data_IF_293706322954
#
_entry.id   IF_293706322954
#
_cell.length_a   1.000
_cell.length_b   1.000
_cell.length_c   1.000
_cell.angle_alpha   90.00
_cell.angle_beta   90.00
_cell.angle_gamma   90.00
#
_symmetry.space_group_name_H-M   'P 1'
#
loop_
_entity.id
_entity.type
_entity.pdbx_description
1 polymer ?
#
# COMPACT_ATOMS: atom_id res chain seq x y z
N UNK A 1 -41.03 -0.22 -26.59
CA UNK A 1 -39.55 -0.49 -26.21
C UNK A 1 -38.56 0.11 -25.38
N UNK A 2 -39.21 -0.33 -24.35
CA UNK A 2 -38.03 -0.30 -22.92
C UNK A 2 -36.57 -0.54 -23.00
N UNK A 3 -35.99 0.28 -23.18
CA UNK A 3 -33.95 0.13 -22.99
C UNK A 3 -33.94 -0.94 -22.57
N UNK A 4 -33.22 -1.96 -23.14
CA UNK A 4 -32.55 -2.84 -22.34
C UNK A 4 -31.03 -1.83 -21.22
N UNK A 5 -31.71 -2.30 -20.30
CA UNK A 5 -30.77 -1.87 -18.96
C UNK A 5 -29.19 -3.17 -19.32
N UNK A 6 -28.78 -2.02 -19.33
CA UNK A 6 -27.08 -2.61 -20.03
C UNK A 6 -26.96 -3.58 -18.68
N UNK A 7 -26.05 -4.14 -18.79
CA UNK A 7 -25.53 -5.45 -18.15
C UNK A 7 -24.18 -5.15 -17.35
N UNK A 8 -24.53 -4.79 -15.84
CA UNK A 8 -24.25 -4.19 -15.13
C UNK A 8 -22.50 -4.21 -15.11
N UNK A 9 -21.79 -3.16 -15.27
CA UNK A 9 -20.05 -3.20 -15.16
C UNK A 9 -19.70 -3.55 -13.75
N UNK A 10 -18.58 -4.04 -13.87
CA UNK A 10 -18.32 -4.71 -12.77
C UNK A 10 -17.08 -3.73 -12.13
N UNK A 11 -17.02 -3.31 -11.08
CA UNK A 11 -15.73 -2.44 -9.84
C UNK A 11 -14.58 -3.10 -9.73
N UNK A 12 -13.47 -2.82 -10.25
CA UNK A 12 -12.47 -3.90 -9.28
C UNK A 12 -11.41 -2.85 -8.85
N UNK A 13 -11.73 -2.91 -7.22
CA UNK A 13 -10.70 -1.90 -6.27
C UNK A 13 -9.80 -2.92 -6.18
N UNK A 14 -8.61 -2.46 -6.13
CA UNK A 14 -7.17 -2.55 -5.95
C UNK A 14 -6.61 -2.68 -4.70
N UNK A 15 -6.43 -3.34 -3.51
CA UNK A 15 -5.51 -3.05 -2.94
C UNK A 15 -4.06 -3.15 -3.09
N UNK A 16 -2.91 -2.18 -3.06
CA UNK A 16 -1.61 -2.68 -3.45
C UNK A 16 -0.41 -2.75 -2.37
N UNK A 17 0.17 -3.84 -2.10
CA UNK A 17 1.26 -3.58 -1.41
C UNK A 17 2.11 -4.43 -1.84
N UNK A 18 3.33 -2.96 -1.65
CA UNK A 18 4.91 -2.98 -2.33
C UNK A 18 5.77 -3.13 -1.11
N UNK A 19 6.30 -4.20 -0.88
CA UNK A 19 7.36 -4.94 0.16
C UNK A 19 8.78 -4.46 -0.86
N UNK A 20 9.89 -3.93 0.15
CA UNK A 20 11.02 -3.55 -0.06
C UNK A 20 11.91 -4.89 -0.22
N UNK A 21 12.71 -4.86 -1.33
CA UNK A 21 13.90 -5.73 -1.05
C UNK A 21 14.59 -5.29 -2.33
N UNK A 22 15.88 -4.94 -1.63
CA UNK A 22 17.23 -4.83 -2.79
C UNK A 22 17.03 -3.78 -3.91
N UNK A 23 18.22 -4.64 -4.95
CA UNK A 23 17.72 -4.31 -6.53
C UNK A 23 16.70 -4.49 -7.73
N UNK A 24 15.71 -5.02 -6.89
CA UNK A 24 14.16 -5.21 -7.28
C UNK A 24 13.37 -4.17 -7.18
N UNK A 25 13.77 -3.10 -6.62
CA UNK A 25 13.50 -1.76 -6.84
C UNK A 25 12.78 -1.17 -7.62
N UNK A 26 13.74 -1.65 -8.81
CA UNK A 26 13.69 -1.41 -10.45
C UNK A 26 12.23 -2.06 -11.06
N UNK A 27 12.19 -3.04 -10.42
CA UNK A 27 11.06 -3.94 -11.00
C UNK A 27 9.70 -3.73 -10.03
N UNK A 28 9.51 -2.95 -9.17
CA UNK A 28 8.08 -2.60 -8.44
C UNK A 28 8.00 -1.79 -9.19
N UNK A 29 8.86 -0.52 -9.62
CA UNK A 29 8.65 0.33 -10.44
C UNK A 29 7.78 0.15 -11.68
N UNK A 30 7.91 -1.17 -12.73
CA UNK A 30 7.51 -1.58 -13.71
C UNK A 30 6.45 -2.07 -13.41
N UNK A 31 5.78 -2.83 -12.21
CA UNK A 31 4.36 -2.88 -11.83
C UNK A 31 3.65 -1.63 -11.33
N UNK A 32 4.22 -1.06 -11.05
CA UNK A 32 3.82 0.49 -10.55
C UNK A 32 3.16 1.40 -12.30
N UNK A 33 4.43 1.15 -13.04
CA UNK A 33 3.56 2.44 -14.43
C UNK A 33 2.81 1.25 -14.83
N UNK A 34 2.50 -0.41 -15.08
CA UNK A 34 1.83 -1.02 -15.51
C UNK A 34 0.29 -0.81 -15.06
N UNK A 35 0.60 -0.69 -13.66
CA UNK A 35 -0.80 -0.33 -12.87
C UNK A 35 -1.34 0.73 -13.29
N UNK A 36 -0.35 2.13 -13.61
CA UNK A 36 -1.20 3.49 -13.70
C UNK A 36 -1.59 3.48 -15.21
N UNK A 37 -0.92 3.03 -15.83
CA UNK A 37 -1.75 2.65 -17.27
C UNK A 37 -2.95 1.66 -17.50
N UNK A 38 -3.15 0.85 -16.62
CA UNK A 38 -3.92 0.14 -16.55
C UNK A 38 -5.60 0.85 -15.71
N UNK A 39 -4.98 1.45 -14.73
CA UNK A 39 -6.37 3.27 -13.95
C UNK A 39 -6.64 3.67 -14.85
N UNK A 40 -5.32 4.01 -16.03
CA UNK A 40 -5.78 5.58 -16.67
C UNK A 40 -6.84 4.90 -17.96
N UNK A 41 -6.22 3.77 -18.69
CA UNK A 41 -7.00 3.38 -19.28
C UNK A 41 -8.27 2.90 -19.17
N UNK A 42 -8.60 2.70 -17.51
CA UNK A 42 -10.15 2.55 -16.64
C UNK A 42 -11.09 3.86 -17.44
N UNK A 43 -10.48 4.49 -17.43
CA UNK A 43 -11.14 6.06 -16.67
C UNK A 43 -11.13 7.03 -18.21
N UNK A 44 -10.44 6.34 -19.27
CA UNK A 44 -10.67 7.07 -20.59
C UNK A 44 -11.80 7.17 -21.03
N UNK A 45 -11.33 8.04 -21.79
CA UNK A 45 -12.87 8.51 -23.02
C UNK A 45 -12.87 7.19 -23.58
N UNK A 46 -14.28 6.16 -23.80
CA UNK A 46 -14.50 5.63 -24.83
C UNK A 46 -13.98 5.73 -26.62
N UNK A 47 -14.13 7.34 -26.75
CA UNK A 47 -14.00 8.02 -28.03
C UNK A 47 -12.65 7.79 -28.63
N UNK A 48 -11.39 7.30 -27.51
CA UNK A 48 -10.17 7.92 -27.47
C UNK A 48 -9.55 6.74 -28.36
N UNK A 49 -8.58 6.53 -29.20
CA UNK A 49 -7.67 4.89 -29.61
C UNK A 49 -7.70 4.25 -28.36
N UNK A 50 -8.41 2.73 -28.49
CA UNK A 50 -8.06 2.05 -27.26
C UNK A 50 -6.40 1.33 -26.99
N UNK A 51 -5.75 1.31 -25.64
CA UNK A 51 -4.88 1.04 -25.67
C UNK A 51 -4.81 -0.41 -25.34
N UNK A 52 -4.12 -1.46 -25.09
CA UNK A 52 -3.79 -2.87 -24.39
C UNK A 52 -4.86 -3.04 -23.52
N UNK A 53 -4.86 -2.34 -22.44
CA UNK A 53 -5.68 -2.75 -21.17
C UNK A 53 -7.25 -2.49 -21.63
N UNK A 54 -7.20 -1.33 -22.03
CA UNK A 54 -9.14 -0.60 -22.59
C UNK A 54 -9.75 -2.47 -23.17
N UNK A 55 -9.17 -2.40 -23.67
CA UNK A 55 -9.70 -4.21 -24.95
C UNK A 55 -9.76 -5.15 -23.94
N UNK A 56 -8.81 -5.40 -23.04
CA UNK A 56 -9.28 -5.80 -21.66
C UNK A 56 -10.33 -5.94 -21.11
N UNK A 57 -9.99 -4.65 -20.80
CA UNK A 57 -11.47 -3.85 -19.84
C UNK A 57 -12.26 -4.41 -20.56
N UNK A 58 -13.02 -3.74 -21.85
CA UNK A 58 -13.89 -4.33 -22.41
C UNK A 58 -14.23 -5.50 -22.85
N UNK A 59 -13.85 -6.62 -22.50
CA UNK A 59 -14.16 -8.00 -22.99
C UNK A 59 -14.62 -8.32 -21.20
N UNK A 60 -14.01 -7.72 -20.22
CA UNK A 60 -14.42 -7.98 -18.59
C UNK A 60 -14.97 -7.27 -18.49
N UNK A 61 -15.75 -5.93 -19.24
CA UNK A 61 -17.03 -5.15 -18.54
C UNK A 61 -16.77 -4.65 -17.48
N UNK A 62 -15.20 -4.32 -17.36
CA UNK A 62 -14.98 -4.03 -15.77
C UNK A 62 -14.24 -2.66 -15.83
N UNK A 63 -14.63 -1.60 -14.75
CA UNK A 63 -13.41 -0.60 -14.62
C UNK A 63 -12.59 -0.93 -13.32
N UNK A 64 -11.10 -0.59 -13.61
CA UNK A 64 -10.08 -1.14 -12.24
C UNK A 64 -10.03 0.76 -11.06
N UNK A 65 -10.18 0.81 -10.22
CA UNK A 65 -10.05 1.97 -9.11
C UNK A 65 -8.64 1.27 -8.24
N UNK A 66 -7.50 1.84 -7.76
CA UNK A 66 -6.89 1.85 -6.64
C UNK A 66 -7.64 2.52 -5.42
N UNK A 67 -7.72 1.92 -4.26
CA UNK A 67 -8.18 2.20 -3.11
C UNK A 67 -7.12 2.77 -2.41
N UNK A 68 -5.72 1.53 -2.12
CA UNK A 68 -5.15 1.85 -0.88
C UNK A 68 -3.94 1.36 -1.34
N UNK A 69 -2.59 2.36 -1.44
CA UNK A 69 -1.36 1.87 -1.79
C UNK A 69 -0.72 1.90 -0.53
N UNK A 70 -0.22 0.73 -0.01
CA UNK A 70 1.03 0.82 1.19
C UNK A 70 1.89 0.09 0.88
N UNK A 71 3.43 0.82 1.25
CA UNK A 71 4.97 0.79 0.58
C UNK A 71 5.52 0.72 1.96
N UNK A 72 6.73 -0.63 2.34
CA UNK A 72 7.99 -0.33 3.33
C UNK A 72 9.12 0.37 2.10
N UNK A 73 9.86 0.93 2.46
CA UNK A 73 11.34 0.40 2.09
C UNK A 73 11.37 1.22 0.39
N UNK A 74 11.85 0.58 0.12
CA UNK A 74 11.89 0.36 -1.34
C UNK A 74 10.67 0.75 -2.30
N UNK A 75 9.65 -0.10 -1.62
CA UNK A 75 8.65 -0.60 -2.10
C UNK A 75 7.49 1.25 -1.57
N UNK A 76 7.75 1.51 -0.45
CA UNK A 76 7.07 3.43 -0.18
C UNK A 76 7.40 4.25 -1.35
N UNK A 77 8.79 4.29 -2.03
CA UNK A 77 8.93 5.19 -2.92
C UNK A 77 8.34 5.06 -3.98
N UNK A 78 7.71 3.72 -4.21
CA UNK A 78 7.16 3.55 -5.44
C UNK A 78 5.91 3.26 -5.41
N UNK A 79 5.24 3.16 -4.06
CA UNK A 79 3.48 3.61 -3.34
C UNK A 79 3.34 5.08 -3.49
N UNK A 80 4.56 5.87 -3.03
CA UNK A 80 4.33 6.99 -3.21
C UNK A 80 3.94 8.12 -4.94
N UNK A 81 5.06 7.81 -5.66
CA UNK A 81 5.17 8.28 -7.13
C UNK A 81 4.28 7.53 -7.32
N UNK A 82 3.36 6.10 -7.41
CA UNK A 82 2.44 6.06 -8.06
C UNK A 82 0.93 6.40 -7.65
N UNK A 83 1.02 6.89 -6.36
CA UNK A 83 -0.23 7.33 -5.16
C UNK A 83 -0.41 8.84 -5.66
N UNK A 84 0.79 9.47 -5.85
CA UNK A 84 0.16 11.35 -6.11
C UNK A 84 0.31 11.25 -7.85
N UNK A 85 0.85 9.94 -8.23
CA UNK A 85 0.49 10.35 -9.91
C UNK A 85 -1.00 9.73 -10.10
N UNK A 86 -1.65 9.12 -9.87
CA UNK A 86 -3.16 8.66 -9.79
C UNK A 86 -3.77 9.92 -8.92
N UNK A 87 -3.01 10.76 -8.18
CA UNK A 87 -4.06 11.88 -7.36
C UNK A 87 -3.94 12.70 -8.20
N UNK A 88 -2.74 13.21 -9.04
CA UNK A 88 -2.60 14.69 -9.92
C UNK A 88 -3.08 14.02 -11.33
N UNK A 89 -3.83 12.59 -11.68
CA UNK A 89 -4.03 12.37 -12.70
C UNK A 89 -3.09 12.61 -13.42
N UNK A 90 -1.19 12.41 -13.17
CA UNK A 90 -0.31 12.24 -13.71
C UNK A 90 0.10 10.62 -14.36
N UNK A 91 1.41 10.29 -14.16
CA UNK A 91 2.04 8.98 -14.57
C UNK A 91 3.21 8.60 -13.90
N UNK A 92 3.67 7.75 -13.48
CA UNK A 92 4.62 7.48 -12.41
C UNK A 92 6.00 6.88 -13.30
N UNK A 93 6.16 7.84 -14.43
CA UNK A 93 6.85 7.11 -15.15
C UNK A 93 9.18 7.89 -15.08
N UNK A 94 9.04 8.86 -14.08
CA UNK A 94 10.02 8.89 -13.65
C UNK A 94 10.34 7.82 -12.60
N UNK A 95 9.71 6.92 -12.03
CA UNK A 95 10.44 5.86 -11.22
C UNK A 95 11.37 5.19 -11.88
N UNK A 96 12.06 4.77 -13.36
CA UNK A 96 12.28 4.37 -14.00
C UNK A 96 13.77 5.05 -13.87
N UNK A 97 13.94 6.48 -13.99
CA UNK A 97 15.50 7.17 -14.39
C UNK A 97 15.60 7.47 -12.78
N UNK A 98 14.67 7.51 -12.05
CA UNK A 98 14.97 7.94 -10.27
C UNK A 98 15.46 6.78 -9.96
N UNK A 99 15.32 5.55 -10.46
CA UNK A 99 16.10 4.50 -9.84
C UNK A 99 17.11 3.82 -10.96
N UNK A 100 17.54 4.44 -11.94
CA UNK A 100 18.88 3.94 -12.50
C UNK A 100 19.94 5.35 -11.78
N UNK A 101 19.41 6.29 -11.43
CA UNK A 101 20.25 7.50 -10.91
C UNK A 101 20.23 7.62 -9.36
N UNK A 102 19.31 8.09 -8.37
CA UNK A 102 19.01 8.27 -7.27
C UNK A 102 19.53 6.88 -6.43
N UNK A 103 18.83 5.93 -7.18
CA UNK A 103 18.88 4.05 -6.52
C UNK A 103 20.11 3.84 -6.93
N UNK A 104 21.17 4.62 -7.30
CA UNK A 104 22.63 4.09 -7.66
C UNK A 104 23.76 4.27 -6.91
N UNK A 105 24.19 3.18 -6.22
CA UNK A 105 25.20 3.39 -5.30
C UNK A 105 26.11 4.15 -5.39
N UNK A 106 26.96 4.25 -6.74
CA UNK A 106 27.76 5.67 -6.89
C UNK A 106 26.89 6.88 -6.38
N UNK A 107 26.15 6.83 -6.82
CA UNK A 107 25.16 8.42 -6.30
C UNK A 107 24.97 8.50 -4.73
N UNK A 108 24.49 7.36 -3.68
CA UNK A 108 24.74 7.03 -2.61
C UNK A 108 25.51 7.15 -2.14
N UNK A 109 26.61 6.72 -1.70
CA UNK A 109 27.65 6.29 -1.49
C UNK A 109 28.15 7.54 -1.14
N UNK A 110 28.44 7.61 0.66
CA UNK A 110 29.43 8.82 0.76
C UNK A 110 30.86 8.75 0.93
N UNK A 111 31.49 9.93 0.74
CA UNK A 111 32.59 10.29 0.72
C UNK A 111 33.84 9.80 1.97
N UNK A 112 34.34 8.47 1.85
CA UNK A 112 35.31 7.81 2.46
C UNK A 112 36.21 8.85 3.00
N UNK A 113 36.12 9.84 3.18
CA UNK A 113 37.03 10.32 3.49
C UNK A 113 36.30 11.36 4.74
N UNK A 114 34.97 11.22 4.85
CA UNK A 114 34.06 12.05 5.95
C UNK A 114 34.57 11.59 7.33
N UNK A 115 35.29 12.27 8.47
CA UNK A 115 35.80 11.81 9.39
C UNK A 115 34.80 10.82 10.30
N UNK A 116 33.87 10.85 10.23
CA UNK A 116 32.33 10.42 10.84
C UNK A 116 31.31 10.26 10.49
N UNK A 117 31.12 9.39 9.03
CA UNK A 117 29.75 9.22 8.20
C UNK A 117 28.80 8.55 9.54
N UNK A 118 27.47 8.96 9.42
CA UNK A 118 26.40 8.53 9.93
C UNK A 118 26.29 6.91 9.44
N UNK A 119 26.40 7.22 8.13
CA UNK A 119 25.75 6.06 7.45
C UNK A 119 26.83 6.14 6.49
N UNK A 120 26.92 4.20 5.24
CA UNK A 120 27.33 4.14 4.02
C UNK A 120 26.75 4.98 3.18
N UNK A 121 25.65 5.27 2.86
CA UNK A 121 24.83 5.31 1.81
C UNK A 121 23.79 6.81 2.48
N UNK A 122 24.02 8.24 1.26
CA UNK A 122 23.39 9.45 1.59
C UNK A 122 21.61 9.62 1.81
N UNK A 123 21.25 9.08 2.65
CA UNK A 123 19.61 9.67 2.57
C UNK A 123 19.19 11.08 2.96
N UNK A 124 19.74 11.98 3.44
CA UNK A 124 19.17 13.68 3.59
C UNK A 124 19.67 14.09 2.23
N UNK A 125 20.85 13.88 1.91
CA UNK A 125 21.36 15.23 1.17
C UNK A 125 21.31 14.51 -0.27
N UNK A 126 20.62 13.13 -0.21
CA UNK A 126 20.57 12.50 -1.44
C UNK A 126 19.51 11.63 -1.86
N UNK A 127 18.92 10.86 -1.56
CA UNK A 127 17.91 10.48 -1.62
C UNK A 127 16.55 11.04 -1.33
N UNK A 128 16.59 11.58 -0.34
CA UNK A 128 15.23 13.05 0.20
C UNK A 128 15.15 13.36 -1.07
N UNK A 129 16.05 14.47 -1.02
CA UNK A 129 16.23 15.91 -2.18
C UNK A 129 16.08 15.17 -3.30
N UNK A 130 16.17 14.22 -3.63
CA UNK A 130 15.99 13.14 -5.09
C UNK A 130 14.85 13.20 -5.41
N UNK A 131 14.52 12.65 -4.36
CA UNK A 131 13.27 11.81 -4.48
C UNK A 131 11.47 12.78 -4.60
N UNK A 132 11.83 13.71 -3.43
CA UNK A 132 11.22 15.31 -4.12
C UNK A 132 11.27 15.92 -5.07
N UNK A 133 12.43 15.61 -5.86
CA UNK A 133 12.58 16.31 -7.02
C UNK A 133 11.29 15.36 -8.22
N UNK A 134 11.91 14.12 -7.96
CA UNK A 134 11.15 12.88 -8.65
C UNK A 134 8.99 13.24 -8.75
N UNK A 135 9.06 13.30 -7.30
CA UNK A 135 7.60 13.65 -6.99
C UNK A 135 7.32 14.77 -7.67
N UNK A 136 7.85 15.94 -7.28
CA UNK A 136 7.74 17.52 -8.18
C UNK A 136 7.47 17.50 -9.52
N UNK A 137 7.98 16.06 -10.48
CA UNK A 137 8.14 15.93 -11.81
C UNK A 137 6.79 15.31 -12.06
N UNK A 138 6.11 14.54 -11.31
CA UNK A 138 4.96 13.78 -11.35
C UNK A 138 3.54 14.79 -11.34
N UNK A 139 3.90 16.09 -10.15
CA UNK A 139 2.63 16.98 -10.33
C UNK A 139 3.15 17.98 -11.31
N UNK A 140 3.97 18.37 -11.74
CA UNK A 140 4.40 19.40 -12.73
C UNK A 140 3.62 18.93 -13.68
N UNK A 141 3.86 17.56 -14.16
CA UNK A 141 2.97 16.84 -15.48
C UNK A 141 1.64 16.58 -15.33
N UNK A 142 1.46 16.66 -14.24
CA UNK A 142 -0.33 16.16 -13.42
C UNK A 142 -0.76 17.37 -13.39
N UNK A 143 -2.02 17.18 -12.96
CA UNK A 143 -2.92 18.43 -12.01
C UNK A 143 -3.67 18.14 -11.56
N UNK A 144 -3.36 19.81 -10.51
CA UNK A 144 -3.94 19.47 -8.96
C UNK A 144 -5.14 19.14 -9.05
N UNK A 145 -5.48 18.21 -7.72
CA UNK A 145 -6.92 17.14 -7.81
C UNK A 145 -7.87 18.52 -7.63
N UNK A 146 -9.36 18.72 -8.41
CA UNK A 146 -10.14 19.59 -8.03
C UNK A 146 -11.19 19.00 -6.99
N UNK A 147 -10.89 17.89 -6.71
CA UNK A 147 -11.95 17.22 -5.86
C UNK A 147 -10.96 16.09 -5.09
N UNK A 148 -11.45 15.57 -3.79
CA UNK A 148 -10.92 14.74 -2.87
C UNK A 148 -10.25 13.59 -3.97
N UNK A 149 -9.37 13.20 -4.36
CA UNK A 149 -8.84 11.83 -5.02
C UNK A 149 -9.61 10.82 -3.67
N UNK A 150 -9.66 9.72 -4.43
CA UNK A 150 -10.34 8.48 -3.50
C UNK A 150 -9.06 7.40 -3.66
N UNK A 151 -7.87 7.73 -3.32
CA UNK A 151 -6.86 7.18 -2.97
C UNK A 151 -5.57 7.40 -1.43
N UNK A 152 -5.79 6.10 -0.86
CA UNK A 152 -4.70 6.30 0.37
C UNK A 152 -3.82 5.87 0.04
N UNK A 153 -2.31 6.26 0.36
CA UNK A 153 -0.97 5.84 0.41
C UNK A 153 -0.87 6.10 1.99
N UNK A 154 -0.19 4.43 2.14
CA UNK A 154 0.41 4.01 4.20
C UNK A 154 1.87 4.15 4.04
N UNK A 155 2.64 4.55 4.04
CA UNK A 155 3.71 4.24 3.84
C UNK A 155 4.95 3.98 5.83
N UNK A 156 5.00 2.98 5.83
CA UNK A 156 5.66 1.85 7.31
C UNK A 156 6.69 3.23 7.99
N UNK A 157 7.02 3.08 8.91
CA UNK A 157 8.30 3.54 10.25
C UNK A 157 8.30 2.80 11.02
N UNK A 158 9.53 2.95 11.59
CA UNK A 158 9.75 2.47 12.83
C UNK A 158 10.58 3.45 13.51
N UNK A 159 9.62 4.04 14.78
CA UNK A 159 10.29 5.04 15.87
C UNK A 159 11.32 4.15 16.67
N UNK A 160 12.76 4.93 16.84
CA UNK A 160 13.99 4.37 17.76
C UNK A 160 13.21 4.80 19.18
N UNK A 161 12.34 5.98 19.77
CA UNK A 161 12.30 6.25 20.75
C UNK A 161 11.13 5.84 21.54
N UNK A 162 9.90 5.47 20.41
CA UNK A 162 8.59 5.04 20.40
C UNK A 162 7.58 6.31 21.07
N UNK A 163 6.41 5.74 21.14
CA UNK A 163 5.54 6.48 22.08
C UNK A 163 4.87 5.87 23.18
N UNK A 164 5.07 6.09 24.36
CA UNK A 164 4.18 5.23 24.97
C UNK A 164 2.96 5.51 25.58
N UNK A 165 1.86 4.86 25.75
CA UNK A 165 0.25 4.82 25.97
C UNK A 165 0.04 3.87 27.47
N UNK A 166 -0.83 4.84 27.59
CA UNK A 166 -1.50 4.15 29.23
C UNK A 166 -2.84 3.77 29.20
N UNK A 167 -2.99 2.85 29.67
CA UNK A 167 -4.28 1.94 29.65
C UNK A 167 -4.51 1.92 30.71
N UNK A 168 -5.81 1.80 31.87
CA UNK A 168 -6.37 1.11 32.89
C UNK A 168 -7.19 -0.31 32.38
N UNK A 169 -6.55 -1.16 33.32
CA UNK A 169 -7.18 -2.59 32.73
C UNK A 169 -8.71 -2.51 33.55
N UNK A 170 -9.38 -3.84 33.09
CA UNK A 170 -10.48 -3.98 34.56
C UNK A 170 -10.84 -3.89 35.70
N UNK A 171 -9.30 -4.29 35.97
CA UNK A 171 -9.01 -4.39 37.33
C UNK A 171 -8.33 -2.91 38.04
N UNK A 172 -8.25 -1.80 36.82
CA UNK A 172 -7.44 -0.74 37.25
C UNK A 172 -6.21 -0.45 37.62
N UNK A 173 -5.76 -1.44 37.21
CA UNK A 173 -3.83 -1.94 36.67
C UNK A 173 -3.68 -0.70 35.50
N UNK A 174 -2.76 0.01 35.59
CA UNK A 174 -1.37 0.44 34.65
C UNK A 174 -0.83 -0.10 33.87
N UNK A 175 -1.43 -0.54 32.58
CA UNK A 175 -0.79 -0.93 31.92
C UNK A 175 -0.15 0.33 30.95
N UNK A 176 1.41 -0.09 30.49
CA UNK A 176 2.20 1.05 29.98
C UNK A 176 2.52 0.12 28.66
N UNK A 177 2.31 0.50 27.67
CA UNK A 177 2.61 0.24 26.17
C UNK A 177 3.54 1.01 25.60
N UNK A 178 4.94 0.36 24.57
CA UNK A 178 5.22 1.62 23.56
C UNK A 178 4.96 1.17 22.59
N UNK A 179 4.24 1.78 21.70
CA UNK A 179 4.75 1.37 19.94
C UNK A 179 5.87 2.30 19.58
N UNK A 180 6.53 1.25 18.83
CA UNK A 180 7.12 2.05 17.73
C UNK A 180 7.30 2.14 16.61
N UNK A 181 5.93 1.34 15.81
CA UNK A 181 5.37 0.91 14.72
C UNK A 181 5.02 2.68 14.72
N UNK A 182 5.19 3.32 12.82
CA UNK A 182 3.92 4.31 12.57
C UNK A 182 4.16 3.97 11.41
N UNK A 183 2.80 4.64 10.77
CA UNK A 183 2.40 4.66 9.68
C UNK A 183 1.77 5.90 9.04
N UNK A 184 2.70 6.52 7.79
CA UNK A 184 2.33 7.59 7.58
C UNK A 184 0.75 7.79 6.37
N UNK A 185 0.11 8.47 6.59
CA UNK A 185 -0.99 8.61 5.70
C UNK A 185 -1.18 9.75 4.79
N UNK A 186 -1.51 9.52 3.68
CA UNK A 186 -1.86 10.25 2.73
C UNK A 186 -2.85 9.96 1.90
N UNK A 187 -4.05 10.94 2.20
CA UNK A 187 -5.33 10.41 1.86
C UNK A 187 -6.43 11.67 1.42
N UNK A 188 -7.41 11.51 0.84
CA UNK A 188 -8.15 12.89 0.33
C UNK A 188 -8.05 14.60 0.12
N UNK A 189 -8.04 15.04 1.34
CA UNK A 189 -7.56 16.48 1.31
C UNK A 189 -6.39 16.33 1.52
N UNK A 190 -5.23 15.81 1.78
CA UNK A 190 -3.91 15.89 2.06
C UNK A 190 -3.46 15.81 0.48
N UNK A 191 -3.96 15.31 -0.47
CA UNK A 191 -3.34 15.74 -2.10
C UNK A 191 -3.38 16.80 -2.63
N UNK A 192 -2.93 17.80 -1.85
CA UNK A 192 -2.98 19.47 -2.77
C UNK A 192 -1.08 19.67 -2.91
N UNK A 193 -0.81 20.95 -3.78
CA UNK A 193 0.13 21.49 -4.41
C UNK A 193 1.19 21.41 -2.78
N UNK A 194 2.15 21.15 -2.89
CA UNK A 194 3.01 21.29 -1.44
C UNK A 194 3.03 19.92 -0.80
N UNK A 195 2.32 18.98 -1.03
CA UNK A 195 2.24 17.37 -0.66
C UNK A 195 4.06 16.90 -1.09
N UNK A 196 4.47 17.19 -2.02
CA UNK A 196 5.53 16.44 -2.80
C UNK A 196 6.65 16.33 -1.18
N UNK A 197 6.95 17.45 -0.69
CA UNK A 197 7.67 17.90 0.69
C UNK A 197 7.84 16.60 1.60
N UNK A 198 6.53 16.71 2.18
CA UNK A 198 6.02 15.55 3.50
C UNK A 198 6.10 14.31 2.81
N UNK A 199 5.53 13.43 1.33
CA UNK A 199 5.59 12.33 1.17
C UNK A 199 6.97 11.98 0.46
N UNK A 200 8.24 12.69 -0.21
CA UNK A 200 9.21 12.63 -0.18
C UNK A 200 9.92 12.10 1.34
N UNK A 201 9.67 12.74 2.47
CA UNK A 201 10.38 12.55 3.83
C UNK A 201 9.42 11.12 4.11
N UNK A 202 8.52 11.06 3.77
CA UNK A 202 8.22 9.66 4.34
C UNK A 202 8.48 8.24 3.55
N UNK A 203 8.82 9.08 2.06
CA UNK A 203 9.28 8.22 1.28
C UNK A 203 10.65 7.90 1.87
N UNK A 204 11.22 8.07 2.86
CA UNK A 204 13.08 8.34 2.73
C UNK A 204 13.13 7.72 3.67
N UNK A 205 12.06 8.20 5.10
CA UNK A 205 11.68 7.77 6.06
C UNK A 205 11.53 6.30 6.24
N UNK A 206 10.71 5.48 5.36
CA UNK A 206 10.34 4.30 5.38
C UNK A 206 11.94 3.54 4.37
N UNK A 207 12.25 3.97 3.42
CA UNK A 207 13.93 3.38 3.05
C UNK A 207 14.96 3.44 4.04
N UNK A 208 15.23 3.95 5.44
CA UNK A 208 16.02 4.30 5.92
C UNK A 208 16.58 3.13 6.89
N UNK A 209 17.13 2.50 5.93
CA UNK A 209 17.57 1.01 5.90
C UNK A 209 18.89 0.85 7.36
N UNK A 210 18.86 0.18 8.22
CA UNK A 210 19.86 0.32 9.44
C UNK A 210 21.38 -0.10 9.11
N UNK A 211 22.45 0.94 9.21
CA UNK A 211 23.71 1.10 8.55
C UNK A 211 24.09 1.01 7.40
N UNK A 212 23.04 0.92 6.10
CA UNK A 212 22.98 1.64 4.94
C UNK A 212 22.81 2.89 4.84
N UNK A 213 21.95 3.60 5.56
CA UNK A 213 21.36 5.04 5.96
C UNK A 213 21.17 5.67 7.21
N UNK A 214 21.22 6.87 7.45
CA UNK A 214 21.61 7.42 8.62
C UNK A 214 19.95 7.53 9.02
N UNK A 215 19.60 7.69 10.23
CA UNK A 215 18.28 7.77 10.86
C UNK A 215 17.38 8.83 9.97
N UNK A 216 15.84 8.94 10.01
CA UNK A 216 15.49 9.96 9.21
C UNK A 216 14.87 10.93 10.44
N UNK A 217 15.15 11.98 10.49
CA UNK A 217 14.48 13.22 11.27
C UNK A 217 12.85 13.16 10.65
N UNK A 218 12.09 13.04 11.71
CA UNK A 218 10.45 13.40 11.39
C UNK A 218 10.35 14.62 12.76
N UNK A 219 10.08 15.81 11.80
CA UNK A 219 9.00 16.77 12.73
C UNK A 219 7.92 16.66 13.10
N UNK A 220 7.40 16.59 14.21
CA UNK A 220 6.11 17.38 14.51
C UNK A 220 6.02 18.73 15.11
N UNK A 221 4.80 19.47 14.28
CA UNK A 221 4.91 20.90 14.27
C UNK A 221 5.92 21.71 13.83
N UNK A 222 5.40 23.18 13.02
CA UNK A 222 5.82 24.05 12.54
C UNK A 222 7.98 24.22 13.50
N UNK A 223 7.62 24.14 14.54
CA UNK A 223 8.65 25.00 15.26
C UNK A 223 10.08 23.86 15.26
N UNK A 224 10.15 22.73 14.74
CA UNK A 224 11.19 21.90 14.50
C UNK A 224 11.73 21.85 12.69
N UNK A 225 10.79 22.35 12.22
CA UNK A 225 10.94 22.59 10.33
C UNK A 225 12.22 23.02 9.70
N UNK A 226 12.56 21.87 8.46
CA UNK A 226 13.36 22.77 7.93
C UNK A 226 13.04 22.72 6.47
N UNK A 227 14.10 22.95 5.34
CA UNK A 227 13.89 22.74 4.04
C UNK A 227 13.72 21.23 3.60
N UNK A 228 14.12 20.05 4.25
CA UNK A 228 14.11 19.08 4.02
C UNK A 228 13.25 17.94 5.14
N UNK A 229 12.89 18.70 6.25
CA UNK A 229 11.89 17.92 6.92
C UNK A 229 10.85 19.16 7.44
N UNK A 230 9.60 18.75 6.82
CA UNK A 230 8.25 19.69 6.55
C UNK A 230 7.97 19.09 7.80
N UNK A 231 6.46 19.62 8.43
CA UNK A 231 5.34 19.50 9.30
C UNK A 231 5.00 18.23 9.17
N UNK A 232 5.07 17.09 9.86
CA UNK A 232 4.53 15.94 9.13
C UNK A 232 3.72 15.48 10.04
N UNK A 233 3.40 16.81 10.76
CA UNK A 233 1.49 16.44 12.16
C UNK A 233 0.50 16.10 11.08
N UNK A 234 -0.22 16.39 9.39
CA UNK A 234 -0.96 16.03 8.85
C UNK A 234 -1.18 14.99 8.66
N UNK A 235 -0.04 14.24 8.43
CA UNK A 235 0.39 13.06 7.94
C UNK A 235 0.26 11.68 9.08
N UNK A 236 0.51 11.92 10.41
CA UNK A 236 0.60 10.78 11.41
C UNK A 236 -0.49 11.36 12.59
N UNK A 237 -0.47 10.29 13.10
CA UNK A 237 -1.21 10.36 14.71
C UNK A 237 -0.11 10.37 15.90
N UNK A 238 0.97 10.85 15.30
CA UNK A 238 2.17 10.90 16.85
C UNK A 238 2.18 12.18 16.84
N UNK A 239 2.45 12.32 17.93
CA UNK A 239 2.65 13.65 19.57
C UNK A 239 3.57 14.56 19.34
N UNK A 240 4.65 13.66 19.12
CA UNK A 240 5.92 14.76 18.69
C UNK A 240 6.79 14.10 18.10
N UNK A 241 7.59 14.89 17.44
CA UNK A 241 9.33 14.66 16.71
C UNK A 241 9.90 13.19 16.81
N UNK A 242 10.09 12.49 16.14
CA UNK A 242 11.16 11.48 16.24
C UNK A 242 12.06 10.99 15.07
N UNK A 243 13.06 10.03 15.65
CA UNK A 243 14.09 9.83 15.20
C UNK A 243 13.60 8.03 14.40
N UNK A 244 13.38 8.21 12.89
CA UNK A 244 12.95 6.90 12.34
C UNK A 244 14.16 5.86 11.66
N UNK A 245 13.67 4.31 11.55
CA UNK A 245 15.14 3.77 10.99
C UNK A 245 13.53 3.23 9.48
N UNK A 246 14.09 2.31 9.08
CA UNK A 246 13.04 1.56 8.12
C UNK A 246 11.84 0.85 8.44
N UNK A 247 10.80 0.83 7.71
CA UNK A 247 9.46 0.36 8.50
C UNK A 247 9.96 -1.24 8.17
N UNK A 248 10.60 -1.70 7.54
CA UNK A 248 11.16 -3.25 7.78
C UNK A 248 11.42 -3.60 9.12
N UNK A 249 11.65 -3.23 9.82
CA UNK A 249 12.34 -3.06 11.12
C UNK A 249 11.46 -3.65 11.91
N UNK A 250 10.50 -3.51 12.20
CA UNK A 250 9.11 -3.97 12.72
C UNK A 250 7.99 -3.97 11.85
N UNK A 251 7.47 -3.48 10.78
CA UNK A 251 6.85 -3.48 9.50
C UNK A 251 6.78 -4.08 8.50
N UNK A 252 7.55 -4.88 8.14
CA UNK A 252 8.26 -5.18 6.75
C UNK A 252 6.63 -5.31 5.39
N UNK A 253 5.99 -6.18 6.11
CA UNK A 253 4.81 -6.55 5.27
C UNK A 253 3.51 -5.84 5.85
N UNK A 254 3.20 -4.65 5.08
CA UNK A 254 2.14 -3.66 5.39
C UNK A 254 1.04 -4.23 4.76
N UNK A 255 0.40 -5.47 5.11
CA UNK A 255 -0.63 -6.14 4.60
C UNK A 255 -1.91 -6.17 5.51
N UNK A 256 -2.04 -5.31 6.47
CA UNK A 256 -2.78 -5.23 7.72
C UNK A 256 -3.73 -4.09 7.50
N UNK A 257 -2.47 -2.84 7.32
CA UNK A 257 -2.95 -1.70 7.49
C UNK A 257 -3.94 -1.60 5.66
N UNK A 258 -3.04 -2.16 4.63
CA UNK A 258 -4.54 -1.81 3.25
C UNK A 258 -5.31 -2.95 3.27
N UNK A 259 -6.22 -3.92 4.07
CA UNK A 259 -6.70 -5.00 3.99
C UNK A 259 -7.81 -3.96 5.56
N UNK A 260 -7.43 -3.29 6.41
CA UNK A 260 -8.27 -2.40 7.31
C UNK A 260 -8.76 -1.30 6.15
N UNK A 261 -7.96 -0.83 5.64
CA UNK A 261 -8.44 0.55 4.58
C UNK A 261 -9.81 -0.36 3.46
N UNK A 262 -9.17 -1.00 2.78
CA UNK A 262 -10.06 -1.65 1.84
C UNK A 262 -11.72 -2.54 1.81
N UNK A 263 -11.50 -2.76 3.27
CA UNK A 263 -12.59 -3.39 3.87
C UNK A 263 -13.84 -2.82 4.48
N UNK A 264 -12.46 -1.31 4.91
CA UNK A 264 -13.30 -0.19 5.36
C UNK A 264 -14.19 0.71 4.33
N UNK A 265 -14.05 0.70 2.84
CA UNK A 265 -14.65 1.56 1.63
C UNK A 265 -15.41 1.14 1.61
N UNK A 266 -16.65 1.63 1.94
CA UNK A 266 -17.80 1.75 0.71
C UNK A 266 -18.35 1.31 -0.53
N UNK A 267 -19.11 0.57 -1.35
CA UNK A 267 -19.54 1.05 -2.55
C UNK A 267 -20.96 0.83 -2.43
N UNK A 268 -21.65 1.51 -3.62
CA UNK A 268 -22.65 1.85 -4.61
C UNK A 268 -22.97 0.73 -5.53
N UNK A 269 -21.91 -0.27 -6.36
CA UNK A 269 -22.04 -0.44 -6.94
C UNK A 269 -21.46 -2.23 -6.41
N UNK A 270 -21.72 -3.45 -7.56
CA UNK A 270 -20.97 -4.61 -7.37
C UNK A 270 -19.67 -4.59 -7.13
N UNK A 271 -18.91 -4.20 -6.53
CA UNK A 271 -17.05 -4.31 -6.01
C UNK A 271 -16.41 -5.95 -6.26
N UNK A 272 -15.29 -6.29 -6.98
CA UNK A 272 -14.80 -7.27 -6.83
C UNK A 272 -13.23 -6.38 -6.38
N UNK A 273 -12.71 -6.67 -4.84
CA UNK A 273 -12.21 -6.17 -4.08
C UNK A 273 -10.75 -7.18 -4.22
N UNK A 274 -9.19 -6.49 -4.56
CA UNK A 274 -8.57 -7.43 -5.04
C UNK A 274 -7.24 -6.85 -4.12
N UNK A 275 -6.53 -7.72 -3.16
CA UNK A 275 -5.21 -7.34 -2.72
C UNK A 275 -4.30 -7.92 -3.96
N UNK A 276 -2.84 -7.00 -4.21
CA UNK A 276 -1.88 -7.28 -5.17
C UNK A 276 -1.06 -6.81 -3.96
N UNK A 277 -0.32 -7.96 -3.67
CA UNK A 277 1.08 -8.31 -2.66
C UNK A 277 2.30 -8.25 -3.89
N UNK A 278 2.71 -7.29 -3.87
CA UNK A 278 3.86 -6.99 -4.92
C UNK A 278 4.80 -7.58 -3.71
N UNK A 279 5.81 -8.32 -4.09
CA UNK A 279 7.38 -8.81 -2.98
C UNK A 279 8.28 -9.48 -4.60
N UNK A 280 9.72 -8.72 -3.97
CA UNK A 280 10.46 -9.07 -5.06
C UNK A 280 11.21 -10.72 -4.76
N UNK A 281 10.67 -11.27 -3.36
CA UNK A 281 11.81 -12.42 -3.18
C UNK A 281 10.38 -13.22 -3.82
N UNK A 282 10.58 -14.56 -3.98
CA UNK A 282 10.12 -16.32 -3.66
C UNK A 282 10.83 -16.28 -2.18
N UNK A 283 10.17 -16.78 -1.51
CA UNK A 283 10.75 -17.18 0.17
C UNK A 283 11.66 -18.43 -0.63
N UNK A 284 12.95 -18.09 -0.24
CA UNK A 284 13.78 -18.94 -0.15
C UNK A 284 13.47 -19.95 1.06
N UNK A 285 14.10 -21.38 0.81
CA UNK A 285 14.14 -21.95 1.74
C UNK A 285 15.46 -21.27 2.87
N UNK A 286 14.85 -21.54 3.80
CA UNK A 286 15.70 -20.97 5.36
C UNK A 286 17.07 -21.98 5.50
N UNK A 287 18.23 -21.34 5.20
CA UNK A 287 19.43 -21.91 4.98
C UNK A 287 19.12 -22.46 6.67
N UNK A 288 19.44 -23.73 7.01
CA UNK A 288 19.80 -23.93 8.72
C UNK A 288 21.33 -23.37 9.09
N UNK A 289 20.76 -22.61 10.08
CA UNK A 289 21.96 -22.43 10.66
C UNK A 289 22.84 -23.11 11.55
N UNK A 290 23.94 -23.88 11.39
CA UNK A 290 24.41 -24.50 12.36
C UNK A 290 24.82 -24.48 13.64
N UNK A 291 23.87 -24.73 14.68
CA UNK A 291 24.62 -24.50 15.78
C UNK A 291 25.73 -25.37 16.58
N UNK A 292 26.57 -24.56 15.86
CA UNK A 292 28.03 -24.66 16.77
C UNK A 292 28.53 -24.44 17.98
N UNK A 293 28.43 -25.32 19.05
CA UNK A 293 28.97 -24.55 20.16
C UNK A 293 30.38 -24.27 20.47
N UNK A 294 31.43 -24.60 19.34
CA UNK A 294 33.00 -24.24 19.05
C UNK A 294 32.63 -22.88 18.82
N UNK A 295 32.21 -22.45 17.46
CA UNK A 295 32.32 -21.28 17.01
C UNK A 295 31.14 -20.35 16.99
N UNK A 296 30.39 -19.55 18.17
CA UNK A 296 29.07 -18.91 18.35
C UNK A 296 29.92 -17.64 17.13
N UNK A 297 28.83 -17.15 16.54
CA UNK A 297 28.81 -16.26 15.38
C UNK A 297 29.36 -14.71 16.45
N UNK A 298 30.43 -14.28 15.64
CA UNK A 298 30.90 -12.85 16.10
C UNK A 298 29.50 -12.14 15.75
N UNK A 299 29.95 -11.33 16.74
CA UNK A 299 28.71 -9.98 17.48
C UNK A 299 28.00 -9.44 15.82
N UNK A 300 29.33 -8.84 15.49
CA UNK A 300 28.70 -7.88 14.36
C UNK A 300 28.42 -9.04 13.49
N UNK A 301 28.29 -10.20 13.03
CA UNK A 301 27.86 -10.91 11.62
C UNK A 301 26.33 -11.35 12.22
N UNK A 302 26.21 -11.77 13.63
CA UNK A 302 25.13 -11.84 14.06
C UNK A 302 23.98 -10.73 14.48
N UNK A 303 24.05 -9.78 14.23
CA UNK A 303 23.61 -8.95 14.61
C UNK A 303 23.31 -8.45 13.18
N UNK A 304 23.60 -8.55 12.04
CA UNK A 304 23.15 -7.98 10.97
C UNK A 304 22.20 -9.20 10.58
N UNK A 305 22.04 -10.59 10.65
CA UNK A 305 21.51 -11.52 10.87
C UNK A 305 20.23 -11.36 11.17
N UNK A 306 20.04 -11.27 12.91
CA UNK A 306 18.95 -10.86 13.64
C UNK A 306 18.12 -9.99 12.93
N UNK A 307 18.89 -8.75 12.49
CA UNK A 307 18.24 -7.35 11.81
C UNK A 307 17.37 -8.21 10.12
N UNK A 308 18.40 -9.04 9.83
CA UNK A 308 17.21 -9.70 8.27
C UNK A 308 16.29 -10.76 8.60
N UNK A 309 17.12 -11.25 10.06
CA UNK A 309 15.50 -11.94 10.63
C UNK A 309 14.22 -11.49 10.60
N UNK A 310 13.83 -10.36 11.68
CA UNK A 310 13.70 -9.79 11.94
C UNK A 310 12.64 -8.59 10.97
N UNK A 311 13.15 -8.45 9.72
CA UNK A 311 12.79 -8.40 8.61
C UNK A 311 11.83 -9.11 7.84
N UNK A 312 12.27 -10.54 7.66
CA UNK A 312 11.36 -11.52 7.19
C UNK A 312 10.42 -12.17 7.96
N UNK A 313 9.69 -11.23 8.11
CA UNK A 313 7.97 -11.63 9.13
C UNK A 313 6.98 -12.40 7.23
N UNK A 314 6.15 -13.22 8.59
CA UNK A 314 5.47 -14.08 8.49
C UNK A 314 3.68 -13.19 8.31
N UNK A 315 3.01 -13.42 6.37
CA UNK A 315 1.94 -13.02 6.45
C UNK A 315 0.87 -13.76 7.39
N UNK A 316 0.92 -14.79 7.38
CA UNK A 316 0.00 -16.08 7.81
C UNK A 316 -1.08 -15.66 8.83
N UNK A 317 -1.08 -14.47 9.84
CA UNK A 317 -1.88 -14.22 10.21
C UNK A 317 -2.73 -13.38 9.12
N UNK A 318 -2.32 -12.33 9.02
CA UNK A 318 -3.30 -11.32 7.82
C UNK A 318 -3.46 -12.33 6.41
N UNK A 319 -3.16 -13.35 5.88
CA UNK A 319 -4.09 -14.26 5.46
C UNK A 319 -5.17 -15.43 5.49
N UNK A 320 -4.93 -14.96 7.21
CA UNK A 320 -6.27 -16.08 8.13
C UNK A 320 -7.13 -14.63 8.10
N UNK A 321 -6.68 -13.52 8.28
CA UNK A 321 -7.79 -12.35 8.84
C UNK A 321 -8.93 -12.06 7.26
N UNK A 322 -8.18 -12.03 5.87
CA UNK A 322 -8.28 -11.93 4.55
C UNK A 322 -9.38 -13.44 4.41
N UNK A 323 -8.80 -14.81 4.83
CA UNK A 323 -9.83 -15.73 4.66
C UNK A 323 -11.03 -15.25 5.73
N UNK A 324 -10.87 -15.15 6.82
CA UNK A 324 -11.95 -15.41 7.65
C UNK A 324 -13.25 -14.36 7.08
N UNK A 325 -12.81 -12.81 6.62
CA UNK A 325 -13.23 -11.59 6.00
C UNK A 325 -14.29 -11.93 4.75
N UNK A 326 -13.50 -12.73 3.85
CA UNK A 326 -14.23 -13.60 2.81
C UNK A 326 -15.09 -14.74 3.02
N UNK A 327 -15.15 -15.56 4.13
CA UNK A 327 -15.72 -16.33 4.47
C UNK A 327 -16.79 -15.88 5.10
N UNK A 328 -17.38 -14.93 5.94
CA UNK A 328 -18.06 -13.81 6.43
C UNK A 328 -18.68 -13.21 5.29
N UNK A 329 -18.14 -12.63 4.19
CA UNK A 329 -18.90 -11.69 3.22
C UNK A 329 -20.05 -12.94 2.08
N UNK A 330 -19.30 -13.98 1.99
CA UNK A 330 -19.96 -15.20 1.57
C UNK A 330 -21.17 -15.73 2.49
N UNK A 331 -21.11 -15.79 3.57
CA UNK A 331 -22.02 -16.25 4.42
C UNK A 331 -23.15 -14.74 4.16
N UNK A 332 -22.60 -14.05 4.83
CA UNK A 332 -23.64 -12.86 4.92
C UNK A 332 -24.55 -12.48 3.28
N UNK A 333 -23.70 -12.82 2.68
CA UNK A 333 -24.33 -12.74 0.89
C UNK A 333 -25.23 -14.01 0.23
N UNK A 334 -25.11 -15.13 1.54
CA UNK A 334 -25.55 -16.34 1.33
C UNK A 334 -26.90 -16.22 2.13
N UNK A 335 -26.76 -16.00 3.25
CA UNK A 335 -28.07 -15.60 3.53
C UNK A 335 -29.13 -14.48 3.24
N UNK A 336 -29.07 -13.33 2.15
CA UNK A 336 -29.52 -12.36 1.68
C UNK A 336 -30.05 -13.27 0.29
N UNK A 337 -29.42 -14.28 -0.16
CA UNK A 337 -29.87 -15.26 -1.21
C UNK A 337 -30.85 -16.24 -0.92
N UNK A 338 -30.47 -16.44 0.27
CA UNK A 338 -31.60 -17.53 0.97
C UNK A 338 -33.02 -17.06 1.03
N UNK A 339 -32.84 -15.94 1.76
CA UNK A 339 -34.12 -14.90 2.30
C UNK A 339 -35.02 -14.89 1.01
N UNK A 340 -33.96 -14.43 -0.02
CA UNK A 340 -34.25 -13.77 -1.22
C UNK A 340 -35.48 -14.78 -1.88
N UNK A 341 -35.26 -15.98 -2.27
CA UNK A 341 -35.53 -17.37 -2.20
C UNK A 341 -36.50 -17.76 -1.37
N UNK A 342 -36.86 -17.99 0.16
CA UNK A 342 -37.81 -17.64 0.58
C UNK A 342 -38.96 -16.64 0.43
N UNK A 343 -38.85 -15.13 -0.07
CA UNK A 343 -39.41 -14.16 -0.30
C UNK A 343 -40.29 -14.58 -1.70
N UNK A 344 -39.51 -14.82 -2.58
CA UNK A 344 -39.85 -15.53 -4.30
C UNK A 344 -40.89 -16.63 -3.72
N UNK A 345 -41.20 -17.74 -3.11
CA UNK A 345 -41.97 -18.88 -2.71
C UNK A 345 -43.30 -18.09 -2.22
N UNK A 346 -43.60 -16.87 -1.93
CA UNK A 346 -44.75 -16.28 -1.19
C UNK A 346 -45.75 -16.38 -2.33
N UNK A 347 -45.89 -16.81 -3.86
CA UNK A 347 -47.15 -16.34 -4.43
C UNK A 347 -47.02 -14.94 -5.07
N UNK A 348 -48.26 -14.94 -5.99
CA UNK A 348 -48.32 -12.75 -6.33
C UNK A 348 -48.21 -11.96 -5.74
N UNK A 349 -47.98 -12.42 -4.00
CA UNK A 349 -47.63 -11.35 -3.07
C UNK A 349 -46.16 -11.18 -2.81
N UNK A 350 -45.40 -11.50 -3.77
CA UNK A 350 -43.77 -11.76 -3.40
C UNK A 350 -43.20 -10.44 -2.09
N UNK A 351 -42.66 -10.65 -1.30
CA UNK A 351 -42.53 -9.92 -0.41
C UNK A 351 -40.56 -9.26 -0.67
N UNK A 352 -40.46 -9.67 -2.02
CA UNK A 352 -39.15 -9.02 -2.31
C UNK A 352 -39.06 -8.62 -3.82
N UNK A 353 -38.33 -7.15 -3.91
CA UNK A 353 -38.43 -6.28 -4.71
C UNK A 353 -37.89 -7.12 -6.39
N UNK A 354 -38.13 -6.48 -7.19
CA UNK A 354 -37.26 -6.72 -8.57
C UNK A 354 -36.03 -7.15 -8.36
N UNK A 355 -35.07 -6.52 -7.90
CA UNK A 355 -33.79 -6.17 -8.21
C UNK A 355 -33.70 -6.96 -6.78
N UNK A 356 -33.87 -7.97 -6.32
CA UNK A 356 -33.23 -9.04 -5.30
C UNK A 356 -33.61 -10.18 -5.74
N UNK A 357 -34.78 -10.21 -6.73
CA UNK A 357 -34.93 -11.62 -7.65
C UNK A 357 -34.30 -11.53 -8.42
N UNK A 358 -34.46 -10.63 -9.44
CA UNK A 358 -32.80 -10.86 -10.39
C UNK A 358 -31.46 -11.14 -9.58
N UNK A 359 -31.14 -10.32 -8.47
CA UNK A 359 -29.59 -10.54 -7.81
C UNK A 359 -29.82 -12.59 -7.66
N UNK A 360 -30.85 -12.71 -7.27
CA UNK A 360 -30.99 -14.46 -7.02
C UNK A 360 -30.83 -15.48 -8.34
N UNK A 361 -31.32 -15.19 -8.88
CA UNK A 361 -31.08 -15.40 -10.69
C UNK A 361 -29.57 -15.52 -11.32
N UNK A 362 -29.41 -14.43 -11.22
CA UNK A 362 -27.91 -14.30 -12.17
C UNK A 362 -26.81 -14.79 -10.89
N UNK A 363 -27.21 -15.40 -9.52
CA UNK A 363 -26.05 -15.75 -8.92
C UNK A 363 -26.34 -17.56 -9.24
N UNK A 364 -27.36 -18.05 -8.97
CA UNK A 364 -27.98 -19.25 -8.98
C UNK A 364 -27.42 -20.05 -10.33
N UNK A 365 -27.31 -18.93 -12.03
CA UNK A 365 -26.45 -18.76 -12.56
C UNK A 365 -25.17 -19.10 -12.86
N UNK A 366 -24.67 -17.84 -12.16
CA UNK A 366 -23.08 -18.17 -11.56
C UNK A 366 -22.27 -19.68 -11.10
N UNK A 367 -22.88 -19.64 -9.84
CA UNK A 367 -22.96 -20.95 -9.09
C UNK A 367 -23.21 -22.09 -10.37
N UNK A 368 -24.32 -22.33 -10.80
CA UNK A 368 -24.44 -23.51 -12.35
C UNK A 368 -23.36 -23.35 -12.90
N UNK A 369 -23.27 -21.78 -14.23
CA UNK A 369 -21.84 -21.97 -14.62
C UNK A 369 -20.54 -22.76 -14.01
N UNK A 370 -19.97 -22.43 -12.81
CA UNK A 370 -18.75 -23.09 -12.26
C UNK A 370 -18.86 -24.21 -11.42
N UNK A 371 -20.21 -24.85 -11.38
CA UNK A 371 -20.16 -26.38 -11.70
C UNK A 371 -19.80 -26.51 -12.65
N UNK A 372 -20.48 -26.49 -13.84
CA UNK A 372 -20.15 -26.92 -15.09
C UNK A 372 -18.96 -27.07 -15.59
N UNK A 373 -17.44 -25.72 -14.93
CA UNK A 373 -16.97 -25.20 -15.43
C UNK A 373 -15.42 -26.41 -14.88
N UNK A 374 -16.06 -26.82 -13.28
CA UNK A 374 -15.09 -27.95 -12.33
C UNK A 374 -15.51 -28.94 -12.81
N UNK A 375 -16.70 -29.71 -13.33
CA UNK A 375 -17.19 -31.21 -14.45
C UNK A 375 -16.60 -31.28 -15.56
#
# INVERSE_FOLDING_TARGET
MAGTAEPWQQEIRLAMTMVGGASLAIWMGGVATETSQLLRESRRDPRTEPGLYRGLLDVLRASVSIDVLTGTSAGGINAACLGLAEAFGSTPQVLRDTWITTGSLENLVRDAREPQPRSVLDGDRVLLGDVERALRQITAEGTPPSDEPDITVLLTGTMIDGETTRFDDALGNLVRDTEHRMLFRFCGPLWTIGVEGPLALAARSTASFPGAFELSRMPIGTGSTDRLHPDMTPYTELTRSHWLTDGGVLLNKPLRPALREIFERTSNVDVRRLLLYVVPTGEGETDAVECDPVNPPLLSGAMAKVVNTVMSQSISAELDDLTRHNDAVLRARDTRVSLAALGLRGGPECLVDARIAAAHLERRTAEDAAELVRA
#
